data_IF_954696455982
#
_entry.id   IF_954696455982
#
_cell.length_a   1.000
_cell.length_b   1.000
_cell.length_c   1.000
_cell.angle_alpha   90.00
_cell.angle_beta   90.00
_cell.angle_gamma   90.00
#
_symmetry.space_group_name_H-M   'P 1'
#
loop_
_entity.id
_entity.type
_entity.pdbx_description
1 polymer ?
#
# COMPACT_ATOMS: atom_id res chain seq x y z
N UNK A 1 -19.32 -9.47 -7.14
CA UNK A 1 -17.98 -8.85 -6.22
C UNK A 1 -18.54 -7.47 -5.53
N UNK A 2 -17.63 -7.07 -4.43
CA UNK A 2 -17.94 -5.58 -3.49
C UNK A 2 -17.31 -4.70 -4.11
N UNK A 3 -17.94 -4.37 -5.56
CA UNK A 3 -17.37 -2.68 -6.67
C UNK A 3 -18.57 -1.66 -6.24
N UNK A 4 -19.58 -2.02 -5.51
CA UNK A 4 -20.61 -1.22 -5.54
C UNK A 4 -20.32 -0.14 -4.35
N UNK A 5 -20.44 0.85 -4.45
CA UNK A 5 -20.47 1.52 -3.04
C UNK A 5 -21.66 1.49 -2.19
N UNK A 6 -22.81 1.18 -2.90
CA UNK A 6 -24.18 1.39 -2.21
C UNK A 6 -24.33 0.08 -1.72
N UNK A 7 -23.07 -1.11 -2.29
CA UNK A 7 -23.02 -2.27 -1.39
C UNK A 7 -22.23 -2.28 0.18
N UNK A 8 -21.22 -1.23 0.06
CA UNK A 8 -20.49 -0.94 1.57
C UNK A 8 -21.57 -0.37 2.74
N UNK A 9 -22.32 0.40 1.61
CA UNK A 9 -23.22 1.14 2.83
C UNK A 9 -24.32 0.68 3.30
N UNK A 10 -24.93 -0.55 2.76
CA UNK A 10 -26.24 -1.35 2.86
C UNK A 10 -25.61 -2.44 4.06
N UNK A 11 -24.29 -2.94 3.83
CA UNK A 11 -23.36 -3.60 4.54
C UNK A 11 -23.33 -3.29 6.26
N UNK A 12 -23.18 -1.80 6.31
CA UNK A 12 -23.00 -1.35 7.50
C UNK A 12 -24.06 -0.90 7.96
N UNK A 13 -25.19 -0.63 7.69
CA UNK A 13 -26.83 -0.63 8.13
C UNK A 13 -27.35 -1.74 8.62
N UNK A 14 -26.84 -3.20 7.56
CA UNK A 14 -27.32 -4.01 7.99
C UNK A 14 -26.52 -4.46 9.83
N UNK A 15 -25.42 -4.67 9.71
CA UNK A 15 -24.66 -4.49 10.97
C UNK A 15 -25.35 -3.58 11.87
N UNK A 16 -25.54 -2.22 11.76
CA UNK A 16 -26.18 -1.72 12.49
C UNK A 16 -27.47 -2.26 13.18
N UNK A 17 -28.60 -2.96 12.20
CA UNK A 17 -29.52 -3.14 12.30
C UNK A 17 -29.56 -4.36 13.28
N UNK A 18 -28.69 -5.10 12.79
CA UNK A 18 -28.86 -6.71 13.56
C UNK A 18 -28.43 -6.14 15.00
N UNK A 19 -27.23 -5.88 14.93
CA UNK A 19 -26.51 -5.26 16.56
C UNK A 19 -27.54 -4.73 17.51
N UNK A 20 -28.39 -3.80 17.01
CA UNK A 20 -29.36 -3.19 18.04
C UNK A 20 -31.01 -3.83 17.93
N UNK A 21 -31.24 -5.03 17.55
CA UNK A 21 -31.97 -5.76 17.45
C UNK A 21 -32.49 -6.43 19.06
N UNK A 22 -31.76 -6.51 19.95
CA UNK A 22 -31.83 -6.99 21.43
C UNK A 22 -31.79 -8.50 21.34
N UNK A 23 -30.90 -8.80 20.53
CA UNK A 23 -31.35 -10.28 20.32
C UNK A 23 -31.85 -11.23 19.57
N UNK A 24 -32.66 -10.29 18.24
CA UNK A 24 -33.80 -10.69 17.59
C UNK A 24 -32.62 -11.89 16.90
N UNK A 25 -31.34 -11.20 16.11
CA UNK A 25 -30.07 -11.80 15.90
C UNK A 25 -28.93 -12.37 16.17
N UNK A 26 -28.41 -13.58 16.14
CA UNK A 26 -27.15 -14.14 16.58
C UNK A 26 -25.69 -13.10 16.39
N UNK A 27 -25.31 -13.23 17.69
CA UNK A 27 -24.00 -12.38 17.76
C UNK A 27 -23.09 -12.49 16.25
N UNK A 28 -22.84 -11.36 15.80
CA UNK A 28 -22.32 -11.15 14.28
C UNK A 28 -20.75 -11.20 14.52
N UNK A 29 -20.10 -12.45 13.81
CA UNK A 29 -18.52 -12.37 13.78
C UNK A 29 -17.97 -11.71 12.60
N UNK A 30 -17.10 -11.05 12.92
CA UNK A 30 -16.52 -10.05 11.68
C UNK A 30 -14.79 -10.44 12.07
N UNK A 31 -14.26 -10.88 10.96
CA UNK A 31 -12.53 -10.49 10.90
C UNK A 31 -12.40 -9.09 9.94
N UNK A 32 -11.44 -8.49 11.26
CA UNK A 32 -11.48 -7.30 10.76
C UNK A 32 -9.70 -7.45 9.67
N UNK A 33 -9.07 -7.94 9.91
CA UNK A 33 -7.86 -8.49 8.69
C UNK A 33 -8.59 -9.00 7.68
N UNK A 34 -8.61 -8.50 6.50
CA UNK A 34 -9.42 -9.08 5.26
C UNK A 34 -8.92 -10.77 4.95
N UNK A 35 -7.79 -11.14 4.90
CA UNK A 35 -7.38 -12.27 5.29
C UNK A 35 -6.43 -12.20 6.62
N UNK A 36 -6.56 -14.53 7.11
CA UNK A 36 -5.16 -14.04 7.84
C UNK A 36 -3.66 -14.26 7.21
N UNK A 37 -3.02 -13.46 7.86
CA UNK A 37 -1.74 -12.98 7.50
C UNK A 37 -0.56 -13.87 7.96
N UNK A 38 0.52 -13.22 8.19
CA UNK A 38 1.74 -14.42 8.56
C UNK A 38 1.62 -15.04 10.44
N UNK A 39 1.25 -14.18 11.24
CA UNK A 39 0.81 -14.89 12.29
C UNK A 39 1.93 -14.27 13.08
N UNK A 40 2.99 -13.43 12.57
CA UNK A 40 3.74 -12.67 13.03
C UNK A 40 3.69 -10.96 13.47
N UNK A 41 2.64 -10.56 13.21
CA UNK A 41 1.94 -9.17 13.35
C UNK A 41 0.65 -9.12 12.84
N UNK A 42 -0.22 -7.76 13.71
CA UNK A 42 -1.13 -7.51 13.19
C UNK A 42 -1.32 -6.14 12.61
N UNK A 43 -1.94 -6.08 11.06
CA UNK A 43 -1.86 -5.39 10.20
C UNK A 43 -3.03 -4.34 10.60
N UNK A 44 -3.11 -3.56 9.78
CA UNK A 44 -4.64 -2.15 10.16
C UNK A 44 -5.81 -2.84 9.60
N UNK A 45 -6.37 -2.58 10.77
CA UNK A 45 -8.56 -3.28 10.52
C UNK A 45 -9.20 -2.34 9.59
N UNK A 46 -9.83 -2.86 8.81
CA UNK A 46 -10.84 -2.17 8.32
C UNK A 46 -11.75 -1.73 9.32
N UNK A 47 -11.88 -0.38 8.96
CA UNK A 47 -12.86 0.31 10.41
C UNK A 47 -14.44 0.30 9.66
N UNK A 48 -15.04 -1.26 8.49
CA UNK A 48 -15.92 -0.84 8.28
C UNK A 48 -16.68 -1.88 9.72
N UNK A 49 -16.46 -2.27 10.76
CA UNK A 49 -16.69 -3.56 11.81
C UNK A 49 -17.11 -2.10 12.66
N UNK A 50 -16.68 -1.20 12.55
CA UNK A 50 -16.56 -0.06 13.78
C UNK A 50 -17.41 0.99 13.62
N UNK A 51 -17.53 1.28 12.11
CA UNK A 51 -18.51 2.38 11.84
C UNK A 51 -20.26 2.20 12.92
N UNK A 52 -20.47 1.27 13.15
CA UNK A 52 -21.75 1.19 14.30
C UNK A 52 -21.47 1.88 15.68
N UNK A 53 -20.45 1.71 15.84
CA UNK A 53 -20.11 2.53 17.42
C UNK A 53 -20.49 2.05 18.71
N UNK A 54 -20.57 0.47 18.41
CA UNK A 54 -21.34 -0.41 19.29
C UNK A 54 -20.44 -1.52 20.03
N UNK A 55 -20.12 -1.79 21.03
CA UNK A 55 -19.34 -2.75 21.88
C UNK A 55 -19.16 -3.76 21.16
N UNK A 56 -17.66 -4.16 20.71
CA UNK A 56 -17.20 -5.22 20.33
C UNK A 56 -16.58 -6.29 21.63
N UNK A 57 -16.64 -8.05 20.82
CA UNK A 57 -16.07 -8.72 21.98
C UNK A 57 -14.59 -9.11 20.85
N UNK A 58 -13.59 -8.70 21.66
CA UNK A 58 -12.42 -8.99 20.64
C UNK A 58 -12.19 -10.53 21.00
N UNK A 59 -11.43 -11.40 19.67
CA UNK A 59 -11.50 -12.77 20.42
C UNK A 59 -9.59 -13.19 19.31
N UNK A 60 -9.13 -13.31 20.29
CA UNK A 60 -7.83 -13.62 19.79
C UNK A 60 -7.44 -15.29 19.47
N UNK A 61 -7.01 -15.57 18.59
CA UNK A 61 -6.53 -17.28 18.13
C UNK A 61 -5.24 -17.60 17.97
N UNK A 62 -4.67 -18.53 18.86
CA UNK A 62 -2.99 -18.94 18.79
C UNK A 62 -3.21 -20.19 18.48
N UNK A 63 -2.29 -20.43 17.42
CA UNK A 63 -1.64 -21.52 16.81
C UNK A 63 -0.58 -22.29 17.24
N UNK A 64 -0.12 -22.53 18.39
CA UNK A 64 0.86 -23.01 18.99
C UNK A 64 1.70 -23.97 18.16
N UNK A 65 1.55 -24.13 16.99
CA UNK A 65 1.86 -25.26 16.41
C UNK A 65 3.21 -25.32 15.95
N UNK A 66 4.28 -26.30 15.67
CA UNK A 66 5.80 -25.99 15.64
C UNK A 66 5.67 -25.74 13.91
N UNK A 67 4.86 -26.48 13.27
CA UNK A 67 4.92 -26.56 11.33
C UNK A 67 3.42 -25.72 11.44
N UNK A 68 3.73 -24.88 10.61
CA UNK A 68 2.81 -23.53 10.16
C UNK A 68 1.84 -24.35 9.24
N UNK A 69 0.72 -24.39 9.94
CA UNK A 69 -0.61 -25.24 8.96
C UNK A 69 -1.71 -24.74 8.74
N UNK A 70 -1.74 -23.38 8.69
CA UNK A 70 -3.09 -22.47 9.25
C UNK A 70 -2.84 -21.52 8.40
N UNK A 71 -1.60 -20.80 8.10
CA UNK A 71 -1.31 -19.42 7.29
C UNK A 71 -1.51 -19.63 5.74
N UNK A 72 -2.83 -19.85 5.40
CA UNK A 72 -2.88 -19.55 3.50
C UNK A 72 -3.07 -18.26 2.92
N UNK A 73 -1.80 -17.32 3.13
CA UNK A 73 -1.19 -16.67 2.45
C UNK A 73 -1.21 -16.74 0.73
N UNK A 74 -1.21 -15.73 0.23
CA UNK A 74 -1.24 -15.90 -1.25
C UNK A 74 0.53 -16.22 -1.82
N UNK A 75 1.75 -15.69 -0.59
CA UNK A 75 2.73 -16.14 -0.90
C UNK A 75 3.54 -17.27 0.03
N UNK A 76 2.16 -17.69 0.93
CA UNK A 76 2.14 -19.28 1.79
C UNK A 76 1.83 -20.43 1.03
N UNK A 77 2.37 -21.69 1.94
CA UNK A 77 2.80 -22.75 0.96
C UNK A 77 1.46 -22.99 0.21
N UNK A 78 1.12 -23.90 -1.02
CA UNK A 78 0.30 -24.28 -1.63
C UNK A 78 -0.64 -25.11 -0.84
N UNK A 79 -2.09 -25.33 -1.06
CA UNK A 79 -2.85 -25.98 -0.12
C UNK A 79 -2.62 -27.96 -0.06
N UNK A 80 -1.82 -28.22 -0.96
CA UNK A 80 -1.42 -29.94 -1.00
C UNK A 80 -0.13 -29.72 0.19
N UNK A 81 1.20 -28.35 -0.11
CA UNK A 81 2.20 -28.42 1.10
C UNK A 81 1.05 -28.23 2.43
N UNK A 82 0.22 -27.45 2.75
CA UNK A 82 -0.23 -27.02 3.82
C UNK A 82 -0.91 -28.57 4.24
N UNK A 83 -1.60 -29.09 3.58
CA UNK A 83 -2.32 -30.71 4.18
C UNK A 83 -1.15 -31.67 4.59
N UNK A 84 -0.10 -31.35 3.86
CA UNK A 84 0.73 -32.50 4.02
C UNK A 84 1.47 -32.56 5.14
N UNK A 85 1.64 -30.94 5.42
CA UNK A 85 2.30 -30.53 7.10
C UNK A 85 1.26 -30.80 8.01
N UNK A 86 -0.08 -30.95 7.93
CA UNK A 86 -0.85 -31.05 9.20
C UNK A 86 -0.94 -32.23 9.21
N UNK A 87 -0.78 -33.04 8.50
CA UNK A 87 -0.71 -34.89 8.12
C UNK A 87 0.73 -35.18 8.83
N UNK A 88 1.39 -34.41 8.93
CA UNK A 88 3.07 -34.70 9.55
C UNK A 88 2.60 -34.02 11.00
N UNK A 89 1.30 -33.54 11.82
CA UNK A 89 1.37 -33.13 12.66
C UNK A 89 -0.63 -34.06 13.51
N UNK A 90 0.01 -34.87 13.93
CA UNK A 90 -0.76 -35.82 14.86
C UNK A 90 -1.29 -35.20 15.68
N UNK A 91 -1.26 -33.83 16.13
CA UNK A 91 -2.33 -33.05 16.96
C UNK A 91 -1.58 -31.84 16.60
N UNK A 92 -2.76 -30.56 16.55
CA UNK A 92 -2.65 -29.62 16.00
C UNK A 92 -3.13 -28.64 17.24
N UNK A 93 -3.17 -27.91 18.14
CA UNK A 93 -4.10 -27.34 19.22
C UNK A 93 -3.63 -26.20 18.14
N UNK A 94 -5.09 -25.29 18.90
CA UNK A 94 -5.87 -24.17 18.43
C UNK A 94 -6.18 -23.37 20.13
N UNK A 95 -5.93 -22.19 20.60
CA UNK A 95 -6.04 -21.63 21.77
C UNK A 95 -7.25 -20.08 20.93
N UNK A 96 -8.65 -20.22 21.95
CA UNK A 96 -9.24 -19.41 21.58
C UNK A 96 -9.35 -18.43 22.92
N UNK A 97 -8.89 -17.17 22.99
CA UNK A 97 -8.75 -16.24 24.40
C UNK A 97 -10.26 -15.25 23.80
N UNK A 98 -11.23 -15.54 24.58
CA UNK A 98 -12.10 -14.25 24.60
C UNK A 98 -11.22 -13.07 25.42
N UNK A 99 -11.36 -11.91 25.02
CA UNK A 99 -11.22 -10.98 26.23
C UNK A 99 -12.14 -10.08 25.94
N UNK A 100 -12.26 -9.10 27.08
CA UNK A 100 -13.38 -8.39 27.82
C UNK A 100 -14.46 -7.50 26.72
N UNK A 101 -15.00 -7.21 26.78
CA UNK A 101 -15.97 -6.75 26.23
C UNK A 101 -15.59 -5.63 25.78
N UNK A 102 -15.17 -4.65 24.32
CA UNK A 102 -14.99 -3.41 24.57
C UNK A 102 -15.98 -2.61 24.20
N UNK A 103 -16.29 -1.71 25.30
CA UNK A 103 -17.12 -0.57 24.83
C UNK A 103 -16.33 1.00 23.96
N UNK A 104 -16.90 1.52 23.02
CA UNK A 104 -16.04 2.61 22.44
C UNK A 104 -16.46 3.53 23.29
N UNK A 105 -15.40 4.11 23.36
CA UNK A 105 -15.45 6.30 23.63
C UNK A 105 -15.88 7.14 22.71
N UNK A 106 -16.83 8.33 22.94
CA UNK A 106 -17.41 9.01 21.98
C UNK A 106 -16.99 9.53 20.91
N UNK A 107 -15.23 9.78 21.47
CA UNK A 107 -14.71 9.75 20.35
C UNK A 107 -14.33 8.80 19.56
N UNK A 108 -14.50 7.56 19.95
CA UNK A 108 -14.13 6.36 19.23
C UNK A 108 -15.49 6.08 18.03
N UNK A 109 -16.40 6.62 19.25
CA UNK A 109 -17.77 6.31 17.92
C UNK A 109 -18.08 7.31 16.75
N UNK A 110 -17.70 8.78 17.04
CA UNK A 110 -17.46 9.53 15.80
C UNK A 110 -16.18 8.91 14.84
N UNK A 111 -14.82 8.44 15.20
CA UNK A 111 -13.79 8.26 14.31
C UNK A 111 -13.68 6.56 14.57
N UNK A 112 -14.64 6.03 13.71
CA UNK A 112 -14.48 4.41 13.56
C UNK A 112 -12.92 4.04 13.36
N UNK A 113 -11.83 4.54 12.70
CA UNK A 113 -10.71 4.11 12.31
C UNK A 113 -9.98 4.12 13.95
N UNK A 114 -9.99 5.33 14.41
CA UNK A 114 -9.61 5.15 15.93
C UNK A 114 -9.89 4.16 17.08
N UNK A 115 -11.40 3.76 16.65
CA UNK A 115 -11.91 3.17 17.39
C UNK A 115 -10.87 1.75 16.52
N UNK A 116 -11.07 1.17 15.69
CA UNK A 116 -10.41 -0.20 14.86
C UNK A 116 -9.08 -0.29 15.09
N UNK A 117 -8.06 0.85 15.45
CA UNK A 117 -6.93 1.03 15.71
C UNK A 117 -6.44 0.62 17.61
N UNK A 118 -7.70 1.12 18.48
CA UNK A 118 -7.55 0.71 19.61
C UNK A 118 -7.91 -0.70 20.06
N UNK A 119 -8.86 -1.25 19.22
CA UNK A 119 -9.04 -2.23 19.74
C UNK A 119 -8.01 -3.55 18.78
N UNK A 120 -7.03 -3.02 17.80
CA UNK A 120 -6.22 -3.97 17.57
C UNK A 120 -4.96 -3.99 18.44
N UNK A 121 -4.91 -2.50 19.04
CA UNK A 121 -3.85 -2.58 20.13
C UNK A 121 -3.95 -3.28 21.13
N UNK A 122 -5.09 -3.76 21.55
CA UNK A 122 -5.31 -4.87 22.50
C UNK A 122 -5.38 -5.99 22.43
N UNK A 123 -5.52 -6.33 20.31
CA UNK A 123 -5.38 -7.64 20.74
C UNK A 123 -3.91 -7.89 20.46
N UNK A 124 -3.27 -7.19 20.23
CA UNK A 124 -1.45 -7.01 20.12
C UNK A 124 -0.70 -7.30 21.21
N UNK A 125 -1.44 -6.59 21.73
CA UNK A 125 -0.92 -6.74 23.33
C UNK A 125 -1.19 -8.21 24.10
N UNK A 126 -2.72 -8.73 23.92
CA UNK A 126 -2.79 -10.15 24.29
C UNK A 126 -1.93 -11.27 23.37
N UNK A 127 -1.87 -10.71 22.04
CA UNK A 127 -0.91 -11.56 21.78
C UNK A 127 0.13 -11.83 21.40
N UNK A 128 0.76 -10.61 22.20
CA UNK A 128 2.25 -10.44 22.42
C UNK A 128 2.99 -10.14 20.81
N UNK A 129 2.93 -9.73 19.88
CA UNK A 129 2.58 -9.72 18.14
C UNK A 129 2.97 -8.02 18.19
N UNK A 130 3.85 -7.50 17.50
CA UNK A 130 4.21 -6.53 17.05
C UNK A 130 2.88 -5.86 15.93
N UNK A 131 2.65 -4.36 15.85
CA UNK A 131 1.94 -3.78 15.20
C UNK A 131 2.17 -3.26 13.77
N UNK A 132 1.84 -3.51 12.84
CA UNK A 132 2.32 -3.00 11.65
C UNK A 132 1.38 -1.91 10.79
N UNK A 133 1.77 -0.73 10.08
CA UNK A 133 1.46 0.04 9.54
C UNK A 133 1.20 -0.05 8.20
N UNK A 134 0.82 -1.60 8.29
CA UNK A 134 0.67 -1.76 6.54
C UNK A 134 -0.73 -2.49 6.37
N UNK A 135 -1.84 -2.11 5.36
CA UNK A 135 -2.77 -2.20 5.16
C UNK A 135 -2.85 -3.37 4.01
N UNK A 136 -4.00 -4.19 3.72
CA UNK A 136 -4.32 -5.36 3.20
C UNK A 136 -3.93 -4.79 1.78
N UNK A 137 -4.01 -3.48 1.38
CA UNK A 137 -4.40 -2.90 0.16
C UNK A 137 -2.58 -2.72 -0.44
N UNK A 138 -1.93 -2.57 0.65
CA UNK A 138 -0.13 -2.29 0.40
C UNK A 138 0.26 -3.68 0.13
N UNK A 139 -0.10 -4.89 0.57
CA UNK A 139 0.09 -6.45 -0.60
C UNK A 139 0.45 -6.07 -1.94
N UNK A 140 0.01 -5.49 -2.59
CA UNK A 140 0.29 -5.46 -3.82
C UNK A 140 1.58 -4.66 -4.20
N UNK A 141 1.81 -3.71 -3.53
CA UNK A 141 3.57 -3.42 -3.47
C UNK A 141 4.59 -4.21 -3.29
N UNK A 142 4.20 -5.13 -2.13
CA UNK A 142 5.03 -5.95 -1.51
C UNK A 142 5.30 -7.44 -2.26
N UNK A 143 4.20 -7.66 -3.06
CA UNK A 143 3.94 -8.81 -3.81
C UNK A 143 3.68 -8.66 -5.22
N UNK A 144 4.69 -7.41 -5.91
CA UNK A 144 4.35 -6.95 -7.24
C UNK A 144 5.51 -8.27 -8.17
N UNK A 145 4.97 -8.73 -9.50
CA UNK A 145 6.04 -9.95 -9.61
C UNK A 145 5.80 -9.52 -11.02
N UNK A 146 6.38 -8.20 -11.17
CA UNK A 146 6.67 -7.85 -12.65
C UNK A 146 7.88 -7.92 -13.42
N UNK A 147 8.39 -7.93 -14.09
CA UNK A 147 9.61 -7.97 -15.41
C UNK A 147 10.58 -7.15 -14.33
N UNK A 148 10.06 -6.15 -13.80
CA UNK A 148 10.65 -5.16 -12.61
C UNK A 148 10.23 -5.27 -11.45
N UNK A 149 11.01 -6.31 -10.68
CA UNK A 149 10.73 -6.47 -9.26
C UNK A 149 11.85 -5.70 -8.39
N UNK A 150 10.61 -5.20 -7.45
CA UNK A 150 11.19 -4.09 -6.56
C UNK A 150 11.92 -4.91 -5.39
N UNK A 151 13.07 -4.50 -5.19
CA UNK A 151 13.63 -4.44 -4.31
C UNK A 151 13.79 -4.28 -2.92
N UNK A 152 13.43 -2.90 -2.75
CA UNK A 152 13.49 -2.70 -1.44
C UNK A 152 11.53 -1.74 -1.55
N UNK A 153 10.79 -2.40 -0.83
CA UNK A 153 9.08 -1.95 -0.71
C UNK A 153 9.03 -1.03 0.28
N UNK A 154 10.33 -0.49 0.84
CA UNK A 154 9.98 0.56 2.57
C UNK A 154 9.44 2.01 2.03
N UNK A 155 10.49 2.52 0.64
CA UNK A 155 10.12 3.90 0.68
C UNK A 155 8.75 3.81 -0.08
N UNK A 156 8.09 3.20 -1.30
CA UNK A 156 7.52 3.25 -1.69
C UNK A 156 6.30 2.88 -1.11
N UNK A 157 6.53 1.68 0.35
CA UNK A 157 5.61 1.90 0.68
C UNK A 157 5.03 2.98 2.27
N UNK A 158 6.23 3.53 2.82
CA UNK A 158 5.73 4.73 3.16
C UNK A 158 5.19 6.20 1.89
N UNK A 159 5.44 6.28 1.48
CA UNK A 159 5.12 6.89 0.20
C UNK A 159 3.69 6.63 -0.24
N UNK A 160 3.18 5.31 -0.06
CA UNK A 160 2.00 4.91 -0.15
C UNK A 160 0.82 5.74 0.87
N UNK A 161 1.33 4.99 1.69
CA UNK A 161 0.55 5.62 2.79
C UNK A 161 0.86 7.34 3.17
N UNK A 162 1.64 7.79 2.76
CA UNK A 162 1.10 9.40 2.98
C UNK A 162 0.21 9.94 1.75
N UNK A 163 0.49 9.06 0.88
CA UNK A 163 -0.47 9.76 -0.73
C UNK A 163 -2.19 9.06 -0.11
N UNK A 164 -2.41 8.25 0.63
CA UNK A 164 -3.16 7.63 1.27
C UNK A 164 -3.94 8.60 2.25
N UNK A 165 -3.08 8.87 2.93
CA UNK A 165 -3.81 9.69 4.01
C UNK A 165 -4.39 11.74 3.09
N UNK A 166 -3.18 11.73 2.38
CA UNK A 166 -3.65 12.66 1.44
C UNK A 166 -5.16 12.79 0.37
N UNK A 167 -5.75 11.18 0.82
CA UNK A 167 -6.75 11.04 -0.20
C UNK A 167 -6.48 10.72 -1.65
N UNK A 168 -5.19 11.27 -2.25
CA UNK A 168 -4.59 10.87 -3.88
C UNK A 168 -4.85 9.31 -4.51
N UNK A 169 -4.41 8.53 -3.54
CA UNK A 169 -4.96 7.28 -3.91
C UNK A 169 -5.73 6.99 -4.45
N UNK A 170 -6.84 7.03 -3.48
CA UNK A 170 -8.50 7.28 -3.64
C UNK A 170 -9.35 7.08 -5.43
N UNK A 171 -8.59 8.44 -5.41
CA UNK A 171 -8.71 10.05 -6.54
C UNK A 171 -8.16 9.25 -8.17
N UNK A 172 -6.78 8.60 -7.80
CA UNK A 172 -6.29 8.23 -9.06
C UNK A 172 -6.77 7.41 -9.58
N UNK A 173 -6.81 8.02 -11.12
CA UNK A 173 -7.51 6.87 -11.95
C UNK A 173 -6.33 7.25 -13.42
N UNK A 174 -6.36 6.25 -14.11
CA UNK A 174 -5.72 5.84 -15.22
C UNK A 174 -5.27 7.24 -15.94
N UNK A 175 -6.83 8.14 -16.02
CA UNK A 175 -6.98 9.44 -16.73
C UNK A 175 -6.06 10.74 -16.11
N UNK A 176 -6.07 10.31 -14.81
CA UNK A 176 -5.64 11.01 -13.46
C UNK A 176 -4.00 11.29 -13.99
N UNK A 177 -3.81 10.34 -13.79
CA UNK A 177 -2.03 9.69 -14.13
C UNK A 177 -1.68 10.17 -15.33
N UNK A 178 -2.27 10.33 -15.81
CA UNK A 178 -1.93 10.53 -17.89
C UNK A 178 -2.01 12.01 -17.85
N UNK A 179 -2.87 12.55 -17.38
CA UNK A 179 -3.34 14.69 -16.90
C UNK A 179 -1.89 14.98 -16.52
N UNK A 180 -1.76 14.05 -15.38
CA UNK A 180 -0.40 14.34 -14.15
C UNK A 180 0.88 14.03 -14.88
N UNK A 181 0.75 13.04 -15.86
CA UNK A 181 2.18 13.14 -16.52
C UNK A 181 2.53 14.09 -17.66
N UNK A 182 1.13 14.36 -18.36
CA UNK A 182 1.38 15.49 -19.52
C UNK A 182 1.69 17.20 -18.92
N UNK A 183 1.27 17.39 -17.30
CA UNK A 183 1.51 18.73 -17.04
C UNK A 183 2.75 18.59 -16.36
N UNK A 184 3.44 17.25 -15.93
CA UNK A 184 4.96 16.81 -15.52
C UNK A 184 6.00 16.94 -16.27
N UNK A 185 5.24 16.76 -18.05
CA UNK A 185 6.56 16.84 -18.73
C UNK A 185 6.79 18.50 -19.80
N UNK A 186 5.75 19.06 -19.11
CA UNK A 186 5.68 20.34 -19.48
C UNK A 186 6.41 21.31 -18.63
N UNK A 187 6.63 20.43 -17.37
CA UNK A 187 7.94 21.13 -16.75
C UNK A 187 9.08 20.87 -16.85
N UNK A 188 9.67 20.12 -17.69
CA UNK A 188 10.87 19.71 -17.58
C UNK A 188 12.04 20.98 -17.24
N UNK A 189 12.85 20.16 -16.79
CA UNK A 189 14.08 21.23 -16.13
C UNK A 189 13.51 22.22 -15.05
N UNK A 190 11.85 22.36 -14.89
CA UNK A 190 11.49 23.16 -13.38
C UNK A 190 11.80 22.01 -12.19
N UNK A 191 12.30 22.52 -11.34
CA UNK A 191 12.16 22.26 -9.82
C UNK A 191 10.90 22.63 -9.45
N UNK A 192 10.18 22.18 -8.41
CA UNK A 192 8.82 22.63 -7.23
C UNK A 192 9.25 22.98 -5.87
N UNK A 193 9.16 23.45 -5.25
CA UNK A 193 9.12 24.03 -3.92
C UNK A 193 7.95 23.67 -3.73
N UNK A 194 7.91 23.87 -2.46
CA UNK A 194 6.68 23.00 -1.05
C UNK A 194 5.47 23.39 -1.75
N UNK A 195 5.46 24.74 -2.18
CA UNK A 195 4.26 25.31 -2.39
C UNK A 195 3.46 25.10 -3.77
N UNK A 196 4.71 25.27 -5.03
CA UNK A 196 4.48 25.14 -6.12
C UNK A 196 4.17 23.15 -6.01
N UNK A 197 4.54 22.59 -5.66
CA UNK A 197 3.88 21.13 -5.37
C UNK A 197 2.27 21.00 -4.92
N UNK A 198 1.98 21.82 -3.63
CA UNK A 198 0.73 21.94 -3.21
C UNK A 198 0.05 22.62 -4.23
N UNK A 199 -0.05 23.67 -4.87
CA UNK A 199 -0.51 24.50 -5.94
C UNK A 199 -0.27 22.87 -7.44
N UNK A 200 0.56 22.32 -7.99
CA UNK A 200 0.64 21.32 -8.58
C UNK A 200 -0.55 20.15 -8.16
N UNK A 201 -0.66 19.79 -7.03
CA UNK A 201 -1.72 19.03 -6.77
C UNK A 201 -3.31 19.03 -6.28
N UNK A 202 -3.10 20.54 -6.69
CA UNK A 202 -4.38 21.31 -5.99
C UNK A 202 -4.50 20.88 -4.59
N UNK A 203 -3.63 21.09 -3.31
CA UNK A 203 -3.97 20.72 -1.98
C UNK A 203 -3.67 21.96 -1.52
N UNK A 204 -3.88 21.55 -0.02
CA UNK A 204 -3.31 23.02 0.76
C UNK A 204 -1.97 22.42 1.67
N UNK A 205 -0.99 23.55 1.79
CA UNK A 205 0.27 22.64 2.73
C UNK A 205 0.09 22.12 3.52
N UNK A 206 0.37 20.99 3.76
CA UNK A 206 0.03 20.36 5.04
C UNK A 206 1.14 19.68 5.83
N UNK A 207 1.38 19.04 7.05
CA UNK A 207 2.60 18.16 7.20
C UNK A 207 2.99 16.92 6.33
N UNK A 208 1.66 16.87 5.99
CA UNK A 208 2.10 15.20 5.69
C UNK A 208 2.09 15.30 3.71
N UNK A 209 1.56 16.57 3.55
CA UNK A 209 2.17 17.32 2.05
C UNK A 209 3.60 17.45 2.55
N UNK A 210 4.31 18.23 3.29
CA UNK A 210 5.79 18.14 3.50
C UNK A 210 6.57 16.75 3.57
N UNK A 211 5.71 16.02 4.29
CA UNK A 211 6.72 14.50 4.40
C UNK A 211 6.53 14.13 2.84
N UNK A 212 5.68 13.99 2.33
CA UNK A 212 5.75 13.53 0.47
C UNK A 212 6.67 14.21 -0.19
N UNK A 213 6.78 15.78 -0.48
CA UNK A 213 7.62 16.28 -0.86
C UNK A 213 9.22 15.81 -0.47
N UNK A 214 9.31 15.91 0.79
CA UNK A 214 10.48 15.52 1.83
C UNK A 214 11.17 14.06 0.94
N UNK A 215 10.50 12.72 0.75
CA UNK A 215 10.76 12.01 0.24
C UNK A 215 11.22 11.92 -1.37
N UNK A 216 11.30 13.00 -1.87
CA UNK A 216 11.94 12.93 -3.25
C UNK A 216 12.87 14.21 -3.45
N UNK A 217 12.99 15.19 -2.40
CA UNK A 217 14.33 16.02 -2.07
C UNK A 217 15.53 15.34 -1.97
N UNK A 218 16.15 15.16 -3.02
CA UNK A 218 17.51 14.28 -3.35
C UNK A 218 18.65 14.91 -2.56
N UNK A 219 18.52 16.50 -2.51
CA UNK A 219 19.28 17.21 -2.82
C UNK A 219 19.49 17.69 -1.34
N UNK A 220 18.53 17.87 -0.84
CA UNK A 220 18.28 18.87 0.40
C UNK A 220 18.18 20.16 0.29
N UNK A 221 18.05 20.60 -1.04
CA UNK A 221 17.85 21.88 -1.57
C UNK A 221 16.28 23.22 -1.51
N UNK A 222 15.22 21.39 -1.16
CA UNK A 222 13.75 21.98 -0.87
C UNK A 222 13.06 22.00 -1.99
N UNK A 223 13.44 21.33 -3.29
CA UNK A 223 13.44 21.50 -4.60
C UNK A 223 13.10 19.82 -5.27
N UNK A 224 12.15 19.73 -6.04
CA UNK A 224 12.03 18.32 -6.67
C UNK A 224 11.63 17.89 -7.79
N UNK A 225 11.72 17.18 -8.72
CA UNK A 225 11.36 16.92 -10.02
C UNK A 225 9.60 16.25 -9.44
N UNK A 226 9.06 16.72 -10.22
CA UNK A 226 7.22 16.22 -10.49
C UNK A 226 7.52 15.28 -10.80
N UNK A 227 8.24 15.15 -12.03
CA UNK A 227 8.24 13.52 -12.83
C UNK A 227 8.74 12.40 -12.02
N UNK A 228 9.42 12.61 -11.22
CA UNK A 228 9.32 11.46 -10.05
C UNK A 228 8.54 11.10 -9.12
N UNK A 229 7.79 12.02 -8.65
CA UNK A 229 6.33 12.04 -7.95
C UNK A 229 5.12 11.12 -8.94
N UNK A 230 5.32 11.57 -9.77
CA UNK A 230 4.23 11.17 -11.21
C UNK A 230 4.41 9.58 -10.86
N UNK A 231 5.77 9.17 -11.07
CA UNK A 231 6.42 7.68 -11.53
C UNK A 231 6.00 6.84 -10.42
N UNK A 232 6.39 7.44 -9.09
CA UNK A 232 6.34 6.98 -7.97
C UNK A 232 4.89 6.65 -7.29
N UNK A 233 3.82 7.61 -7.53
CA UNK A 233 2.68 7.51 -7.83
C UNK A 233 1.76 6.66 -8.13
N UNK A 234 2.54 6.39 -10.17
CA UNK A 234 2.38 5.29 -10.52
C UNK A 234 2.23 3.71 -10.62
N UNK A 235 3.81 3.91 -9.81
CA UNK A 235 4.34 2.50 -9.20
C UNK A 235 3.35 1.59 -7.98
N UNK A 236 2.84 3.20 -7.20
CA UNK A 236 1.97 2.74 -5.93
C UNK A 236 0.89 2.40 -6.48
N UNK A 237 -0.09 2.88 -7.60
CA UNK A 237 -1.41 2.72 -7.69
C UNK A 237 -1.72 1.41 -9.08
N UNK A 238 -0.11 1.32 -9.60
CA UNK A 238 -0.53 0.01 -10.69
C UNK A 238 0.79 -1.04 -10.28
N UNK A 239 1.06 -1.65 -9.34
CA UNK A 239 2.19 -2.50 -8.60
C UNK A 239 2.35 -3.95 -9.70
N UNK A 240 1.60 -4.15 -10.46
CA UNK A 240 1.37 -5.67 -10.71
C UNK A 240 1.57 -5.08 -12.51
N UNK A 241 1.25 -3.92 -13.14
CA UNK A 241 1.66 -3.17 -14.41
C UNK A 241 3.21 -2.18 -14.60
N UNK A 242 4.05 -2.65 -13.79
CA UNK A 242 5.67 -2.28 -13.86
C UNK A 242 5.64 -1.48 -15.48
N UNK A 243 6.00 -1.83 -16.40
CA UNK A 243 5.65 -1.84 -17.95
C UNK A 243 5.03 -0.44 -18.42
N UNK A 244 3.30 -0.57 -17.88
CA UNK A 244 2.82 0.75 -18.04
C UNK A 244 3.47 1.84 -17.79
N UNK A 245 3.92 1.87 -16.32
CA UNK A 245 4.71 2.71 -15.41
C UNK A 245 5.85 3.25 -16.18
N UNK A 246 6.79 1.99 -16.57
CA UNK A 246 7.67 2.46 -17.22
C UNK A 246 7.32 3.09 -18.81
N UNK A 247 6.41 2.55 -19.59
CA UNK A 247 6.03 3.71 -20.47
C UNK A 247 5.39 5.00 -20.64
N UNK A 248 4.94 5.40 -18.80
CA UNK A 248 4.62 6.57 -18.63
C UNK A 248 5.92 7.13 -18.38
N UNK A 249 6.92 6.82 -17.64
CA UNK A 249 8.12 7.51 -17.42
C UNK A 249 8.96 8.17 -18.87
N UNK A 250 8.75 7.29 -19.94
CA UNK A 250 9.72 7.65 -21.16
C UNK A 250 8.86 8.60 -21.59
N UNK A 251 7.54 8.89 -21.73
CA UNK A 251 6.70 9.42 -22.29
C UNK A 251 6.81 10.87 -21.88
N UNK A 252 7.21 10.80 -20.62
CA UNK A 252 7.55 12.37 -19.38
C UNK A 252 9.58 12.44 -19.64
N UNK A 253 9.92 11.71 -20.05
CA UNK A 253 11.53 12.04 -20.28
C UNK A 253 11.82 12.23 -21.63
N UNK A 254 11.50 11.66 -22.61
CA UNK A 254 11.51 11.44 -23.69
C UNK A 254 11.62 13.18 -24.62
N UNK A 255 12.70 13.22 -25.53
CA UNK A 255 13.16 14.55 -25.94
C UNK A 255 11.77 14.54 -27.16
N UNK A 256 11.58 15.79 -27.52
CA UNK A 256 10.27 15.91 -28.29
C UNK A 256 10.88 16.03 -29.85
N UNK A 257 12.06 16.37 -29.92
CA UNK A 257 13.20 16.29 -31.65
C UNK A 257 13.03 14.82 -31.81
N UNK A 258 14.03 13.92 -30.50
CA UNK A 258 14.45 12.80 -30.84
C UNK A 258 14.34 11.37 -30.03
N UNK A 259 12.62 11.90 -29.79
CA UNK A 259 12.20 10.08 -28.66
C UNK A 259 13.33 9.32 -28.09
N UNK A 260 14.21 10.22 -27.47
CA UNK A 260 15.03 9.64 -26.55
C UNK A 260 15.27 9.72 -25.14
N UNK A 261 15.66 9.29 -24.21
CA UNK A 261 15.91 9.58 -22.91
C UNK A 261 16.99 9.15 -22.50
N UNK A 262 18.16 10.14 -21.63
CA UNK A 262 19.24 10.47 -21.40
C UNK A 262 19.35 8.87 -20.09
N UNK A 263 20.45 8.57 -20.25
CA UNK A 263 20.85 7.37 -19.39
C UNK A 263 20.63 7.36 -17.90
N UNK A 264 20.81 9.02 -17.32
CA UNK A 264 20.62 9.34 -16.36
C UNK A 264 19.60 9.57 -15.51
N UNK A 265 18.04 10.08 -16.39
CA UNK A 265 16.90 9.69 -16.40
C UNK A 265 16.16 8.27 -16.60
N UNK A 266 16.93 7.07 -17.06
CA UNK A 266 16.83 6.01 -17.11
C UNK A 266 17.09 5.30 -15.29
N UNK A 267 18.10 5.74 -15.30
CA UNK A 267 18.66 5.73 -13.90
C UNK A 267 17.60 5.98 -12.79
N UNK A 268 17.27 7.54 -12.96
CA UNK A 268 16.02 8.04 -11.56
C UNK A 268 14.99 7.16 -11.58
N UNK A 269 14.33 6.90 -12.95
CA UNK A 269 13.47 6.51 -13.44
C UNK A 269 13.28 5.22 -12.38
N UNK A 270 14.50 4.09 -12.50
CA UNK A 270 14.36 2.70 -12.25
C UNK A 270 14.63 2.98 -11.16
N UNK A 271 15.28 4.14 -10.62
CA UNK A 271 15.76 4.26 -8.78
C UNK A 271 13.88 4.05 -7.98
N UNK A 272 13.42 4.73 -8.71
CA UNK A 272 12.18 5.27 -8.37
C UNK A 272 10.96 4.32 -8.07
N UNK A 273 11.15 3.26 -9.62
CA UNK A 273 10.40 2.19 -9.58
C UNK A 273 10.67 0.54 -8.57
N UNK A 274 12.05 1.03 -8.45
CA UNK A 274 12.48 -0.59 -7.75
C UNK A 274 12.45 0.33 -6.13
N UNK A 275 12.46 1.09 -6.02
CA UNK A 275 12.40 1.54 -4.55
C UNK A 275 13.68 1.66 -3.94
N UNK A 276 14.65 2.03 -4.37
CA UNK A 276 15.78 1.72 -4.24
C UNK A 276 16.92 3.24 -4.06
N UNK A 277 17.33 3.28 -2.96
CA UNK A 277 18.28 4.33 -2.95
C UNK A 277 19.51 4.34 -3.51
N UNK A 278 19.96 5.18 -4.65
CA UNK A 278 21.24 4.84 -5.81
C UNK A 278 21.30 3.22 -6.24
N UNK A 279 20.20 3.24 -7.49
CA UNK A 279 21.27 1.64 -8.05
C UNK A 279 22.25 2.38 -8.67
N UNK A 280 23.49 1.29 -8.24
CA UNK A 280 24.41 1.55 -8.99
C UNK A 280 24.15 0.50 -10.52
N UNK A 281 23.62 1.03 -11.23
CA UNK A 281 23.70 0.56 -12.80
C UNK A 281 24.69 0.37 -12.99
N UNK A 282 25.80 -1.01 -12.32
CA UNK A 282 26.71 -0.93 -13.42
C UNK A 282 27.09 -0.62 -14.86
N UNK A 283 27.66 -0.24 -15.57
CA UNK A 283 27.93 0.21 -16.73
C UNK A 283 27.66 -0.66 -17.59
N UNK A 284 28.37 -1.88 -17.46
CA UNK A 284 27.79 -3.50 -17.51
C UNK A 284 26.07 -3.63 -18.00
N UNK A 285 25.57 -3.05 -17.14
CA UNK A 285 24.08 -3.22 -17.36
C UNK A 285 23.39 -2.17 -18.36
N UNK A 286 23.89 -1.12 -18.42
CA UNK A 286 23.39 -0.13 -19.45
C UNK A 286 24.06 -0.27 -20.99
N UNK A 287 25.61 -1.04 -20.70
CA UNK A 287 26.32 -1.25 -21.89
C UNK A 287 25.48 -2.77 -22.59
N UNK A 288 25.05 -3.50 -21.84
CA UNK A 288 24.13 -4.43 -22.71
C UNK A 288 22.51 -4.42 -23.08
N UNK A 289 22.12 -3.03 -22.70
CA UNK A 289 20.81 -2.77 -23.22
C UNK A 289 20.99 -1.23 -24.01
N UNK A 290 22.08 -0.68 -24.10
CA UNK A 290 22.40 0.34 -24.88
C UNK A 290 23.15 -0.15 -26.15
N UNK A 291 23.49 0.29 -27.35
CA UNK A 291 24.44 -0.10 -28.04
C UNK A 291 25.32 0.85 -27.74
N UNK A 292 26.64 0.53 -27.78
CA UNK A 292 27.53 1.07 -27.06
C UNK A 292 28.67 2.08 -27.01
N UNK A 293 27.58 2.98 -28.34
CA UNK A 293 28.15 4.49 -28.74
C UNK A 293 26.67 5.63 -28.16
N UNK A 294 26.00 4.95 -27.87
CA UNK A 294 24.85 5.99 -27.48
C UNK A 294 24.23 5.99 -25.88
N UNK A 295 24.84 7.15 -25.38
CA UNK A 295 24.21 7.40 -23.46
C UNK A 295 22.57 7.77 -23.76
N UNK A 296 21.64 7.20 -24.97
CA UNK A 296 20.29 7.85 -24.88
C UNK A 296 19.73 6.25 -25.19
N UNK A 297 18.05 6.00 -25.22
CA UNK A 297 17.67 5.04 -25.09
C UNK A 297 16.19 5.28 -25.55
N UNK A 298 15.41 4.64 -26.15
CA UNK A 298 14.18 4.98 -26.80
C UNK A 298 12.93 3.76 -25.97
N UNK A 299 11.80 3.86 -25.79
CA UNK A 299 11.19 3.11 -25.18
C UNK A 299 11.25 0.91 -26.02
N UNK A 300 11.17 1.42 -27.12
CA UNK A 300 10.88 0.01 -27.42
C UNK A 300 12.19 -0.83 -27.91
#
# INVERSE_FOLDING_TARGET
FRSDQDSRRKTVEEIKRRARSGGEWPQIMIFPEGTCTNRSGLILFKAGAFIPGLPVQPVVLRYPNKLDTVTWTWQGPGAFKILWLTLCQPHNPMEIEYLPIYTPSDEEKENPALFADNVRKLMAKALQLPLTDLSFDDREISLSRGPLHIYDYSSLLEFNQLVCRLGLRAGTTEKVLEEQARRARKMQGDRLGLEDFAQFLNLPVTDTLTQVHSLFDQQGDGQIDIRDYVIALSTVHRPSKSMKTLKLAFKMYESEESGEVLEQEIAAILEIMLGVKEVELSGGFFHRLMDLDTEKMTYD
#
